data_IF_668452187057
#
_entry.id   IF_668452187057
#
_cell.length_a   1.000
_cell.length_b   1.000
_cell.length_c   1.000
_cell.angle_alpha   90.00
_cell.angle_beta   90.00
_cell.angle_gamma   90.00
#
_symmetry.space_group_name_H-M   'P 1'
#
loop_
_entity.id
_entity.type
_entity.pdbx_description
1 polymer ?
#
# COMPACT_ATOMS: atom_id res chain seq x y z
N UNK A 1 -30.50 -0.62 -17.43
CA UNK A 1 -30.46 -0.48 -16.10
C UNK A 1 -29.61 0.39 -15.69
N UNK A 2 -29.37 0.94 -14.44
CA UNK A 2 -28.32 1.44 -14.02
C UNK A 2 -27.68 0.29 -12.99
N UNK A 3 -26.13 0.38 -13.41
CA UNK A 3 -24.99 -0.89 -12.53
C UNK A 3 -25.09 -0.17 -11.02
N UNK A 4 -25.65 -0.78 -9.99
CA UNK A 4 -25.05 -0.40 -8.79
C UNK A 4 -23.83 -0.68 -8.53
N UNK A 5 -23.03 0.95 -8.97
CA UNK A 5 -21.59 0.61 -8.25
C UNK A 5 -22.24 0.40 -6.45
N UNK A 6 -21.68 -0.30 -6.23
CA UNK A 6 -21.50 -0.57 -4.61
C UNK A 6 -19.98 -0.71 -4.38
N UNK A 7 -19.81 0.63 -4.29
CA UNK A 7 -18.71 1.15 -3.53
C UNK A 7 -18.77 0.64 -2.11
N UNK A 8 -18.62 -0.50 -1.62
CA UNK A 8 -18.19 -1.05 -0.45
C UNK A 8 -16.99 -0.61 0.13
N UNK A 9 -17.21 0.45 0.90
CA UNK A 9 -15.90 1.33 1.80
C UNK A 9 -15.06 -0.05 2.48
N UNK A 10 -14.26 -0.92 1.87
CA UNK A 10 -13.30 -2.03 2.42
C UNK A 10 -13.49 -2.68 1.26
N UNK A 11 -13.91 -3.00 0.16
CA UNK A 11 -13.44 -3.71 -0.39
C UNK A 11 -12.11 -3.46 -1.20
N UNK A 12 -10.72 -4.29 -1.51
CA UNK A 12 -9.75 -4.50 -1.85
C UNK A 12 -9.97 -5.09 -3.56
N UNK A 13 -9.44 -3.95 -4.15
CA UNK A 13 -9.22 -4.28 -5.23
C UNK A 13 -8.26 -4.92 -6.01
N UNK A 14 -7.87 -5.72 -6.85
CA UNK A 14 -6.77 -5.92 -7.53
C UNK A 14 -6.64 -5.33 -8.25
N UNK A 15 -5.93 -4.03 -8.01
CA UNK A 15 -5.63 -2.50 -8.95
C UNK A 15 -4.04 -1.87 -7.75
N UNK A 16 -3.70 -1.13 -8.55
CA UNK A 16 -2.56 0.10 -7.90
C UNK A 16 -3.41 0.98 -7.31
N UNK A 17 -4.26 1.67 -7.56
CA UNK A 17 -4.66 2.57 -6.25
C UNK A 17 -5.19 2.02 -5.54
N UNK A 18 -6.40 0.66 -5.01
CA UNK A 18 -6.10 0.04 -3.94
C UNK A 18 -5.17 -0.41 -3.33
N UNK A 19 -4.04 -0.87 -3.51
CA UNK A 19 -2.90 -1.32 -3.11
C UNK A 19 -2.17 0.21 -2.27
N UNK A 20 -2.08 0.72 -3.81
CA UNK A 20 -1.51 2.45 -3.18
C UNK A 20 -2.00 3.05 -1.61
N UNK A 21 -3.52 2.97 -1.72
CA UNK A 21 -4.18 3.61 -0.26
C UNK A 21 -3.82 2.71 1.09
N UNK A 22 -3.58 1.72 0.59
CA UNK A 22 -3.63 0.07 1.91
C UNK A 22 -1.95 0.37 2.02
N UNK A 23 -0.94 0.68 1.69
CA UNK A 23 0.25 1.11 1.39
C UNK A 23 0.31 2.26 2.14
N UNK A 24 0.10 3.73 1.26
CA UNK A 24 0.35 4.78 2.22
C UNK A 24 -0.28 4.34 3.84
N UNK A 25 -1.54 3.96 4.39
CA UNK A 25 -2.19 3.72 5.19
C UNK A 25 -1.00 3.21 5.95
N UNK A 26 -0.51 1.85 6.02
CA UNK A 26 0.53 1.53 6.29
C UNK A 26 1.75 1.72 6.53
N UNK A 27 2.15 2.93 5.75
CA UNK A 27 2.93 3.51 5.66
C UNK A 27 3.08 5.19 7.13
N UNK A 28 2.01 5.43 6.53
CA UNK A 28 1.87 6.73 7.70
C UNK A 28 1.73 5.96 9.10
N UNK A 29 1.34 4.84 9.56
CA UNK A 29 0.97 4.39 10.78
C UNK A 29 2.52 3.95 11.39
N UNK A 30 3.60 3.85 10.29
CA UNK A 30 4.85 3.06 10.72
C UNK A 30 5.90 4.43 10.84
N UNK A 31 5.36 5.57 9.93
CA UNK A 31 5.97 7.32 10.15
C UNK A 31 5.95 7.72 11.26
N UNK A 32 4.33 7.92 11.80
CA UNK A 32 3.72 8.28 13.03
C UNK A 32 4.36 7.39 14.50
N UNK A 33 4.43 6.21 13.99
CA UNK A 33 4.77 5.48 15.27
C UNK A 33 6.30 5.91 15.30
N UNK A 34 6.79 5.33 16.95
CA UNK A 34 7.91 6.22 17.07
C UNK A 34 9.19 4.75 16.86
N UNK A 35 8.96 4.50 15.48
CA UNK A 35 9.89 3.75 14.77
C UNK A 35 11.10 4.53 13.81
N UNK A 36 11.56 5.99 15.12
CA UNK A 36 12.06 7.11 14.38
C UNK A 36 13.81 6.67 14.08
N UNK A 37 13.71 5.27 14.15
CA UNK A 37 14.97 5.01 13.75
C UNK A 37 15.21 3.85 12.80
N UNK A 38 14.02 3.41 11.90
CA UNK A 38 14.45 2.85 10.91
C UNK A 38 14.31 3.62 9.56
N UNK A 39 15.16 3.12 8.58
CA UNK A 39 15.32 3.65 7.00
C UNK A 39 14.25 3.66 6.56
N UNK A 40 14.38 3.91 5.32
CA UNK A 40 13.24 3.81 4.33
C UNK A 40 12.80 2.55 3.84
N UNK A 41 14.23 1.98 3.47
CA UNK A 41 13.86 0.31 3.31
C UNK A 41 13.43 -0.59 4.13
N UNK A 42 13.28 -0.32 5.43
CA UNK A 42 12.93 -1.23 6.58
C UNK A 42 11.52 -0.93 6.60
N UNK A 43 11.11 0.47 6.55
CA UNK A 43 9.66 1.10 6.67
C UNK A 43 8.97 0.30 5.30
N UNK A 44 9.58 0.17 3.94
CA UNK A 44 9.22 -0.45 3.09
C UNK A 44 8.68 -1.55 3.15
N UNK A 45 9.46 -2.25 3.39
CA UNK A 45 9.48 -4.07 3.96
C UNK A 45 8.46 -4.35 4.64
N UNK A 46 7.69 -3.37 5.84
CA UNK A 46 7.13 -3.78 6.82
C UNK A 46 5.89 -3.28 6.58
N UNK A 47 5.89 -2.34 5.46
CA UNK A 47 4.54 -1.79 5.03
C UNK A 47 4.31 -2.63 3.88
N UNK A 48 4.88 -3.36 3.08
CA UNK A 48 4.82 -4.47 1.81
C UNK A 48 4.66 -5.67 2.97
N UNK A 49 4.83 -6.07 4.04
CA UNK A 49 4.45 -7.27 4.49
C UNK A 49 3.15 -6.90 4.95
N UNK A 50 2.57 -5.97 5.73
CA UNK A 50 1.31 -5.40 5.97
C UNK A 50 0.39 -5.46 4.57
N UNK A 51 0.76 -5.19 3.24
CA UNK A 51 0.24 -5.43 2.75
C UNK A 51 0.49 -7.00 1.79
N UNK A 52 0.75 -7.53 2.39
CA UNK A 52 1.43 -9.03 1.53
C UNK A 52 0.14 -10.03 1.21
N UNK A 53 -1.23 -9.70 2.20
CA UNK A 53 -2.14 -10.58 1.64
C UNK A 53 -3.81 -9.64 1.02
N UNK A 54 -2.70 -8.57 0.27
CA UNK A 54 -3.92 -7.88 -0.74
C UNK A 54 -3.44 -7.95 -2.08
N UNK A 55 -4.98 -8.40 -2.37
CA UNK A 55 -5.24 -9.36 -4.39
C UNK A 55 -3.60 -8.83 -5.32
N UNK A 56 -3.73 -7.65 -5.03
CA UNK A 56 -2.39 -6.94 -5.73
C UNK A 56 -1.02 -7.47 -5.98
N UNK A 57 -0.94 -7.30 -4.67
CA UNK A 57 0.53 -8.12 -4.32
C UNK A 57 0.21 -9.61 -4.68
N UNK A 58 -0.61 -10.54 -4.14
CA UNK A 58 -0.75 -11.67 -4.70
C UNK A 58 -0.39 -11.90 -6.18
N UNK A 59 -1.75 -11.07 -7.29
CA UNK A 59 -0.97 -11.40 -8.24
C UNK A 59 -0.29 -11.14 -9.48
N UNK A 60 0.76 -9.23 -8.46
CA UNK A 60 1.20 -8.72 -9.24
C UNK A 60 2.50 -8.15 -8.56
N UNK A 61 3.28 -9.60 -7.41
CA UNK A 61 4.15 -8.77 -6.75
C UNK A 61 5.21 -7.43 -6.46
N UNK A 62 5.60 -8.03 -8.42
CA UNK A 62 6.21 -6.88 -8.75
C UNK A 62 5.84 -5.72 -9.25
N UNK A 63 4.99 -5.59 -9.65
CA UNK A 63 4.23 -4.17 -9.65
C UNK A 63 3.73 -3.49 -8.56
N UNK A 64 3.74 -4.31 -7.68
CA UNK A 64 3.43 -3.65 -6.35
C UNK A 64 4.31 -3.50 -5.30
N UNK A 65 5.85 -3.58 -5.29
CA UNK A 65 6.96 -3.46 -5.74
C UNK A 65 7.35 -2.19 -6.48
N UNK A 66 7.31 -2.11 -6.95
CA UNK A 66 7.23 -0.66 -8.16
C UNK A 66 6.38 0.59 -7.52
N UNK A 67 5.10 0.28 -7.13
CA UNK A 67 4.29 0.92 -6.79
C UNK A 67 4.54 1.91 -5.44
N UNK A 68 5.31 0.54 -4.21
CA UNK A 68 5.59 1.17 -3.08
C UNK A 68 6.91 1.96 -3.55
N UNK A 69 7.33 1.53 -4.09
CA UNK A 69 8.97 2.65 -4.94
C UNK A 69 8.52 4.32 -5.07
N UNK A 70 7.17 4.11 -5.57
CA UNK A 70 7.19 5.19 -6.42
C UNK A 70 6.63 6.12 -5.65
N UNK A 71 5.54 5.20 -4.45
CA UNK A 71 4.58 6.05 -3.18
C UNK A 71 5.73 6.32 -2.23
N UNK A 72 6.60 5.90 -1.89
CA UNK A 72 7.73 6.38 -1.40
C UNK A 72 8.82 7.37 -1.45
N UNK A 73 8.75 7.43 -2.78
CA UNK A 73 9.18 8.94 -3.63
C UNK A 73 8.52 10.09 -3.35
N UNK A 74 7.20 9.92 -4.08
CA UNK A 74 6.51 10.44 -3.79
C UNK A 74 5.82 11.39 -2.37
N UNK A 75 6.31 10.81 -1.27
CA UNK A 75 6.06 11.20 -0.18
C UNK A 75 7.30 11.68 0.62
N UNK A 76 8.52 12.05 -0.01
CA UNK A 76 9.45 12.98 -0.22
C UNK A 76 10.46 12.91 1.25
N UNK A 77 10.69 11.42 1.56
CA UNK A 77 11.79 10.81 2.52
C UNK A 77 13.10 11.16 1.81
#
# INVERSE_FOLDING_TARGET
>A
MPIPFQDKPGQLFDNADSFAMVFDTAWQQLTQSKVAGLSAEEKKRLALEACADHPFMLSQPAMADQVADFRIRLLGL
#
